data_IF_293946749921
#
_entry.id   IF_293946749921
#
_cell.length_a   1.000
_cell.length_b   1.000
_cell.length_c   1.000
_cell.angle_alpha   90.00
_cell.angle_beta   90.00
_cell.angle_gamma   90.00
#
_symmetry.space_group_name_H-M   'P 1'
#
loop_
_entity.id
_entity.type
_entity.pdbx_description
1 polymer ?
#
# COMPACT_ATOMS: atom_id res chain seq x y z
N UNK A 1 -6.31 45.11 -1.19
CA UNK A 1 -7.13 43.79 -0.19
C UNK A 1 -6.31 42.60 -0.14
N UNK A 2 -6.17 42.00 0.93
CA UNK A 2 -5.50 40.67 1.13
C UNK A 2 -6.35 39.79 0.67
N UNK A 3 -5.60 38.78 -0.24
CA UNK A 3 -6.45 37.79 -0.46
C UNK A 3 -6.68 36.71 1.13
N UNK A 4 -7.69 36.42 1.54
CA UNK A 4 -8.09 35.66 2.94
C UNK A 4 -8.31 34.84 2.34
N UNK A 5 -7.84 33.58 1.54
CA UNK A 5 -7.40 32.00 0.85
C UNK A 5 -6.75 31.52 2.04
N UNK A 6 -6.57 30.25 2.20
CA UNK A 6 -6.68 29.07 3.04
C UNK A 6 -5.68 29.04 2.49
N UNK A 7 -4.05 28.69 3.45
CA UNK A 7 -2.80 28.95 2.80
C UNK A 7 -2.57 26.87 3.19
N UNK A 8 -2.46 26.31 2.47
CA UNK A 8 -1.91 24.93 2.81
C UNK A 8 -0.48 25.13 2.42
N UNK A 9 0.25 24.29 3.02
CA UNK A 9 1.56 23.75 3.00
C UNK A 9 2.04 21.99 3.19
N UNK A 10 2.41 21.37 2.25
CA UNK A 10 3.00 20.70 1.87
C UNK A 10 4.18 20.37 3.25
N UNK A 11 3.75 19.55 4.13
CA UNK A 11 5.07 19.84 5.23
C UNK A 11 5.55 18.21 5.25
N UNK A 12 5.20 17.14 4.99
CA UNK A 12 6.15 15.98 4.42
C UNK A 12 5.70 15.36 3.64
N UNK A 13 6.32 14.66 2.75
CA UNK A 13 6.27 13.69 1.64
C UNK A 13 6.67 12.28 2.12
N UNK A 14 6.13 11.03 1.32
CA UNK A 14 6.85 9.43 1.06
C UNK A 14 6.47 9.15 -0.25
N UNK A 15 7.41 8.13 -0.46
CA UNK A 15 7.06 7.51 -1.71
C UNK A 15 7.27 6.10 -2.16
N UNK A 16 6.26 5.24 -2.81
CA UNK A 16 6.94 3.85 -2.59
C UNK A 16 6.15 3.54 -4.36
N UNK A 17 7.24 3.59 -4.99
CA UNK A 17 6.81 3.25 -6.61
C UNK A 17 7.82 2.51 -7.23
N UNK A 18 7.13 2.09 -8.43
CA UNK A 18 8.53 0.95 -9.16
C UNK A 18 9.61 1.69 -9.41
N UNK A 19 10.48 1.39 -8.95
CA UNK A 19 12.30 1.45 -9.08
C UNK A 19 12.87 2.84 -8.36
N UNK A 20 11.69 2.90 -7.01
CA UNK A 20 11.52 4.06 -6.08
C UNK A 20 11.53 4.05 -4.83
N UNK A 21 11.93 3.73 -4.02
CA UNK A 21 11.31 3.78 -2.40
C UNK A 21 11.75 4.94 -1.70
N UNK A 22 12.09 6.22 -2.22
CA UNK A 22 12.73 7.37 -1.23
C UNK A 22 12.33 8.29 -2.29
N UNK A 23 12.09 9.25 -1.56
CA UNK A 23 12.06 11.03 -2.72
C UNK A 23 12.88 11.16 -3.57
N UNK A 24 14.80 10.84 -2.96
CA UNK A 24 15.92 11.06 -3.99
C UNK A 24 15.88 10.11 -4.94
N UNK A 25 15.71 8.80 -5.11
CA UNK A 25 15.31 8.26 -6.10
C UNK A 25 13.90 8.22 -7.00
N UNK A 26 13.35 8.93 -6.58
CA UNK A 26 12.13 9.21 -7.39
C UNK A 26 12.21 10.26 -8.19
N UNK A 27 13.27 11.41 -7.64
CA UNK A 27 13.25 12.62 -8.30
C UNK A 27 15.06 12.03 -9.37
N UNK A 28 15.29 11.30 -8.84
CA UNK A 28 16.60 10.80 -9.44
C UNK A 28 15.69 9.81 -11.07
N UNK A 29 14.68 9.31 -11.04
CA UNK A 29 14.04 8.26 -12.35
C UNK A 29 13.39 9.15 -12.90
N UNK A 30 12.36 10.39 -12.46
CA UNK A 30 12.01 11.65 -12.90
C UNK A 30 12.84 12.55 -14.37
N UNK A 31 14.06 13.37 -13.32
CA UNK A 31 15.14 13.67 -13.57
C UNK A 31 15.74 12.79 -15.18
N UNK A 32 16.16 11.62 -14.78
CA UNK A 32 16.72 10.94 -16.09
C UNK A 32 15.62 10.52 -16.82
N UNK A 33 14.32 10.47 -16.96
CA UNK A 33 13.50 10.07 -17.42
C UNK A 33 13.46 8.52 -18.01
N UNK A 34 13.78 7.91 -16.39
CA UNK A 34 14.11 6.14 -16.49
C UNK A 34 12.73 5.74 -16.90
N UNK A 35 12.37 4.64 -17.35
CA UNK A 35 11.47 3.94 -17.25
C UNK A 35 11.45 2.86 -16.60
N UNK A 36 10.53 2.91 -15.56
CA UNK A 36 10.00 1.74 -14.26
C UNK A 36 9.32 0.58 -13.94
N UNK A 37 9.11 0.59 -15.75
CA UNK A 37 7.91 -0.84 -16.01
C UNK A 37 8.29 -1.62 -15.95
N UNK A 38 8.62 -2.70 -15.18
CA UNK A 38 8.88 -4.24 -15.72
C UNK A 38 8.24 -5.09 -16.68
N UNK A 39 8.98 -5.79 -17.35
CA UNK A 39 8.65 -6.07 -18.69
C UNK A 39 8.73 -8.12 -17.67
N UNK A 40 7.67 -8.94 -17.85
CA UNK A 40 7.61 -9.94 -17.21
C UNK A 40 8.19 -11.27 -18.49
N UNK A 41 8.78 -12.12 -18.56
CA UNK A 41 8.87 -13.25 -19.19
C UNK A 41 7.73 -14.25 -19.34
N UNK A 42 7.19 -15.37 -19.83
CA UNK A 42 6.16 -15.96 -19.71
C UNK A 42 6.76 -17.29 -18.45
N UNK A 43 8.15 -17.32 -17.97
CA UNK A 43 8.53 -18.26 -17.19
C UNK A 43 8.19 -17.44 -15.94
N UNK A 44 8.33 -16.40 -15.59
CA UNK A 44 8.29 -15.32 -14.73
C UNK A 44 6.59 -15.54 -14.20
N UNK A 45 5.53 -15.21 -15.14
CA UNK A 45 4.30 -15.52 -14.95
C UNK A 45 3.72 -16.80 -14.43
N UNK A 46 4.57 -17.80 -15.19
CA UNK A 46 4.33 -19.33 -14.78
C UNK A 46 4.81 -19.44 -13.55
N UNK A 47 5.87 -18.71 -12.75
CA UNK A 47 6.65 -19.19 -11.57
C UNK A 47 5.13 -18.05 -10.94
N UNK A 48 4.79 -16.70 -10.69
CA UNK A 48 3.97 -16.36 -10.25
C UNK A 48 2.16 -17.35 -9.97
N UNK A 49 2.24 -18.46 -10.81
CA UNK A 49 1.14 -18.78 -10.73
C UNK A 49 0.14 -18.89 -11.56
N UNK A 50 0.49 -18.07 -12.91
CA UNK A 50 -0.61 -18.22 -14.02
C UNK A 50 -0.23 -19.38 -14.73
N UNK A 51 -1.32 -20.01 -15.12
CA UNK A 51 -1.29 -21.45 -16.04
C UNK A 51 -0.83 -21.00 -17.28
N UNK A 52 0.53 -22.02 -17.83
CA UNK A 52 0.57 -22.42 -19.11
C UNK A 52 0.15 -21.62 -20.30
N UNK A 53 -1.15 -21.52 -20.52
CA UNK A 53 -1.72 -21.59 -21.66
C UNK A 53 -2.21 -19.55 -20.77
N UNK A 54 -2.50 -19.42 -20.27
CA UNK A 54 -2.33 -17.64 -19.59
C UNK A 54 -1.07 -17.26 -19.84
N UNK A 55 -0.12 -17.63 -19.31
CA UNK A 55 0.88 -16.74 -20.21
C UNK A 55 1.23 -17.01 -21.21
N UNK A 56 0.81 -17.83 -22.02
CA UNK A 56 1.49 -17.82 -23.54
C UNK A 56 0.94 -16.98 -24.94
N UNK A 57 -0.71 -16.70 -23.87
CA UNK A 57 -1.91 -15.81 -24.62
C UNK A 57 -0.92 -14.40 -25.33
N UNK A 58 -0.95 -14.56 -26.55
CA UNK A 58 -0.52 -13.38 -27.15
C UNK A 58 -0.87 -11.96 -27.15
N UNK A 59 -2.70 -11.96 -26.37
CA UNK A 59 -3.03 -10.90 -26.19
C UNK A 59 -2.65 -10.05 -25.25
N UNK A 60 -1.70 -10.86 -24.27
CA UNK A 60 -1.34 -10.11 -22.94
C UNK A 60 -0.25 -9.58 -22.91
N UNK A 61 -0.55 -8.24 -22.58
CA UNK A 61 0.83 -7.66 -22.09
C UNK A 61 1.34 -7.90 -20.98
N UNK A 62 2.26 -8.20 -21.10
CA UNK A 62 3.44 -8.86 -19.96
C UNK A 62 4.45 -7.85 -19.13
N UNK A 63 3.79 -6.83 -18.73
CA UNK A 63 4.72 -5.41 -18.76
C UNK A 63 3.18 -4.92 -17.88
N UNK A 64 3.90 -4.70 -16.32
CA UNK A 64 3.17 -3.31 -14.95
C UNK A 64 4.07 -2.74 -14.47
N UNK A 65 3.84 -1.72 -13.92
CA UNK A 65 4.46 -1.28 -12.46
C UNK A 65 4.82 -2.09 -11.42
N UNK A 66 6.14 -3.08 -11.16
CA UNK A 66 6.07 -3.99 -10.11
C UNK A 66 6.58 -3.19 -9.60
N UNK A 67 6.33 -3.27 -7.68
CA UNK A 67 6.86 -2.79 -6.33
C UNK A 67 8.07 -4.02 -6.22
N UNK A 68 9.17 -3.53 -6.01
CA UNK A 68 10.13 -4.55 -5.17
C UNK A 68 9.76 -4.76 -3.99
N UNK A 69 10.18 -5.86 -3.34
CA UNK A 69 9.16 -5.97 -2.16
C UNK A 69 8.06 -5.73 -1.13
N UNK A 70 6.99 -5.81 -1.99
CA UNK A 70 5.63 -5.54 -1.98
C UNK A 70 5.26 -6.87 -0.92
N UNK A 71 5.82 -7.87 -0.75
CA UNK A 71 5.61 -8.79 0.09
C UNK A 71 5.92 -8.73 1.40
N UNK A 72 7.02 -7.72 1.78
CA UNK A 72 7.54 -7.65 3.24
C UNK A 72 6.92 -6.83 3.79
N UNK A 73 6.73 -6.77 4.80
CA UNK A 73 6.02 -5.67 5.89
C UNK A 73 6.18 -5.92 7.56
N UNK A 74 7.08 -4.85 8.12
CA UNK A 74 7.34 -5.36 9.15
C UNK A 74 6.06 -4.84 10.24
N UNK A 75 5.28 -6.31 10.51
CA UNK A 75 4.48 -7.09 11.10
C UNK A 75 4.34 -6.25 12.94
N UNK A 76 5.78 -6.45 13.09
CA UNK A 76 6.05 -6.09 14.61
C UNK A 76 5.74 -4.87 15.05
N UNK A 77 6.55 -4.58 14.03
CA UNK A 77 6.96 -2.29 14.61
C UNK A 77 5.14 -2.00 14.50
N UNK A 78 4.10 -2.48 13.17
CA UNK A 78 2.98 -1.94 13.70
C UNK A 78 2.00 -2.66 14.57
N UNK A 79 2.55 -3.38 15.52
CA UNK A 79 1.68 -4.32 16.29
C UNK A 79 0.70 -5.31 15.12
N UNK A 80 1.28 -6.26 14.46
CA UNK A 80 0.68 -7.30 13.76
C UNK A 80 0.90 -8.38 14.25
N UNK A 81 0.26 -9.13 14.65
CA UNK A 81 0.63 -10.89 14.32
C UNK A 81 0.84 -11.17 12.96
N UNK A 82 2.02 -12.43 13.03
CA UNK A 82 2.28 -12.89 11.77
C UNK A 82 0.78 -13.31 10.63
N UNK A 83 -0.10 -13.78 11.50
CA UNK A 83 -1.40 -14.29 10.77
C UNK A 83 -2.08 -13.10 10.28
N UNK A 84 -2.29 -11.59 11.03
CA UNK A 84 -3.29 -10.82 10.91
C UNK A 84 -1.85 -10.03 9.31
N UNK A 85 -0.74 -9.99 9.71
CA UNK A 85 0.00 -9.81 8.05
C UNK A 85 -0.31 -10.32 7.11
N UNK A 86 -0.31 -11.99 7.34
CA UNK A 86 -0.91 -13.04 5.92
C UNK A 86 -2.04 -12.71 5.64
N UNK A 87 -3.28 -12.04 6.23
CA UNK A 87 -4.07 -12.11 5.55
C UNK A 87 -4.38 -10.66 4.96
N UNK A 88 -3.36 -9.18 5.28
CA UNK A 88 -3.69 -8.30 5.48
C UNK A 88 -3.23 -7.79 3.58
N UNK A 89 -4.21 -7.29 2.35
CA UNK A 89 -4.03 -6.61 1.55
C UNK A 89 -2.88 -5.83 1.79
N UNK A 90 -1.51 -6.18 0.82
CA UNK A 90 -0.68 -5.48 0.59
C UNK A 90 -0.53 -4.06 -0.03
N UNK A 91 -1.40 -3.62 -0.52
CA UNK A 91 -2.32 -1.58 -0.65
C UNK A 91 -2.20 -1.31 1.15
N UNK A 92 -3.08 -2.27 1.98
CA UNK A 92 -2.91 -1.34 3.63
C UNK A 92 -1.70 -1.89 3.69
N UNK A 93 -0.55 -2.73 3.81
CA UNK A 93 0.40 -2.57 4.31
C UNK A 93 1.36 -1.66 4.03
N UNK A 94 1.64 -1.31 2.76
CA UNK A 94 2.29 -0.07 2.20
C UNK A 94 1.71 1.25 2.36
N UNK A 95 0.38 1.24 2.47
CA UNK A 95 -0.06 2.90 2.51
C UNK A 95 0.27 2.92 3.86
N UNK A 96 0.16 2.20 4.68
CA UNK A 96 0.45 2.28 6.49
C UNK A 96 1.90 2.93 6.56
N UNK A 97 3.06 1.98 5.91
CA UNK A 97 4.31 2.31 6.10
C UNK A 97 4.50 3.43 5.26
N UNK A 98 3.89 3.81 4.11
CA UNK A 98 4.19 5.24 3.67
C UNK A 98 3.23 6.37 4.40
N UNK A 99 2.35 6.24 4.85
CA UNK A 99 2.06 7.50 5.76
C UNK A 99 2.64 7.45 7.41
N UNK A 100 3.06 6.42 7.85
CA UNK A 100 4.15 6.94 8.79
C UNK A 100 5.62 7.19 8.82
N UNK A 101 5.78 6.79 7.25
CA UNK A 101 7.43 7.71 6.88
C UNK A 101 6.86 9.30 6.07
N UNK A 102 5.59 9.96 5.54
CA UNK A 102 5.14 11.12 5.53
C UNK A 102 5.22 11.82 6.94
N UNK A 103 4.43 11.13 7.90
CA UNK A 103 4.95 11.85 9.49
C UNK A 103 6.01 12.03 9.84
N UNK A 104 7.32 11.00 9.56
CA UNK A 104 8.28 11.25 10.44
C UNK A 104 8.78 12.41 9.26
N UNK A 105 8.69 12.35 7.98
CA UNK A 105 9.38 12.88 7.17
C UNK A 105 8.95 14.69 6.99
N UNK A 106 7.61 14.72 7.87
CA UNK A 106 7.05 15.94 8.12
C UNK A 106 7.41 16.70 9.62
N UNK A 107 8.61 15.70 10.36
CA UNK A 107 8.43 15.96 11.67
C UNK A 107 7.49 15.94 12.75
N UNK A 108 6.42 15.88 12.68
CA UNK A 108 4.98 15.82 13.03
C UNK A 108 4.70 14.42 13.80
N UNK A 109 5.31 14.48 15.72
CA UNK A 109 4.94 13.69 16.12
C UNK A 109 3.67 13.08 16.36
N UNK A 110 2.76 12.10 16.58
CA UNK A 110 1.28 11.86 17.16
C UNK A 110 1.27 12.37 18.40
N UNK A 111 2.05 11.66 19.36
CA UNK A 111 1.70 11.51 20.71
C UNK A 111 1.71 13.19 21.04
N UNK A 112 2.24 13.51 20.50
CA UNK A 112 2.77 15.57 21.19
C UNK A 112 1.85 16.46 20.47
N UNK A 113 1.37 16.45 18.89
CA UNK A 113 1.10 17.04 18.17
C UNK A 113 -0.51 17.43 18.88
N UNK A 114 -0.80 18.60 18.88
CA UNK A 114 -1.80 19.44 19.77
C UNK A 114 -3.07 19.34 18.66
N UNK A 115 -3.17 18.95 17.43
CA UNK A 115 -3.95 19.58 15.99
C UNK A 115 -4.49 17.66 16.06
N UNK A 116 -5.81 17.99 15.10
CA UNK A 116 -5.96 16.79 14.64
C UNK A 116 -5.34 16.03 13.11
N UNK A 117 -4.92 15.22 12.79
CA UNK A 117 -4.07 14.66 11.82
C UNK A 117 -5.46 13.81 11.09
N UNK A 118 -5.90 14.08 10.33
CA UNK A 118 -6.36 13.16 8.79
C UNK A 118 -6.14 12.42 8.13
N UNK A 119 -6.91 11.23 7.91
CA UNK A 119 -6.11 9.89 6.97
C UNK A 119 -7.28 10.51 5.57
N UNK A 120 -6.77 10.28 4.57
CA UNK A 120 -7.54 10.22 3.64
C UNK A 120 -6.90 9.33 2.15
N UNK A 121 -7.23 8.95 1.89
CA UNK A 121 -7.04 7.30 1.18
C UNK A 121 -7.22 6.66 0.51
N UNK A 122 -7.03 6.02 -0.89
CA UNK A 122 -7.73 4.61 -1.30
C UNK A 122 -7.23 4.14 -1.63
N UNK A 123 -7.51 2.80 -2.35
CA UNK A 123 -6.56 1.50 -2.82
C UNK A 123 -7.50 1.31 -4.17
N UNK A 124 -6.90 0.56 -5.28
CA UNK A 124 -7.50 0.10 -6.45
C UNK A 124 -8.01 -1.50 -6.13
N UNK A 125 -7.90 -2.09 -7.02
CA UNK A 125 -9.14 -3.62 -7.01
C UNK A 125 -8.32 -4.27 -6.21
N UNK A 126 -9.14 -5.04 -5.05
CA UNK A 126 -7.77 -5.96 -4.54
C UNK A 126 -7.87 -7.43 -5.15
N UNK A 127 -6.99 -7.77 -5.73
CA UNK A 127 -6.29 -8.65 -6.46
C UNK A 127 -5.51 -10.29 -5.61
N UNK A 128 -5.45 -9.31 -4.49
CA UNK A 128 -4.83 -10.41 -3.48
C UNK A 128 -5.92 -10.87 -2.53
N UNK A 129 -7.20 -10.18 -2.70
CA UNK A 129 -8.33 -11.09 -1.92
C UNK A 129 -8.59 -12.20 -2.39
N UNK A 130 -8.23 -11.58 -4.23
CA UNK A 130 -8.77 -13.02 -4.92
C UNK A 130 -7.77 -14.48 -5.12
N UNK A 131 -6.79 -14.34 -5.55
CA UNK A 131 -5.93 -14.84 -6.01
C UNK A 131 -5.06 -15.55 -4.97
N UNK A 132 -5.17 -14.63 -3.45
CA UNK A 132 -4.19 -15.67 -2.57
C UNK A 132 -5.26 -15.97 -1.41
N UNK A 133 -6.24 -15.36 -0.98
CA UNK A 133 -7.05 -15.49 0.32
C UNK A 133 -7.88 -16.46 0.00
N UNK A 134 -8.81 -16.42 -1.00
CA UNK A 134 -10.20 -16.85 -1.82
C UNK A 134 -9.49 -18.74 -2.04
N UNK A 135 -8.33 -18.53 -3.14
CA UNK A 135 -7.75 -19.53 -2.86
C UNK A 135 -7.12 -20.57 -2.00
N UNK A 136 -7.48 -20.30 -1.07
CA UNK A 136 -6.62 -20.73 0.23
C UNK A 136 -7.99 -20.85 0.69
N UNK A 137 -8.69 -22.19 1.06
CA UNK A 137 -10.05 -22.17 2.15
C UNK A 137 -9.48 -22.53 3.39
N UNK A 138 -8.67 -23.25 3.52
CA UNK A 138 -7.65 -23.56 5.11
C UNK A 138 -7.32 -22.79 5.80
N UNK A 139 -6.71 -21.66 5.25
CA UNK A 139 -6.27 -20.10 5.50
C UNK A 139 -7.48 -19.50 6.20
N UNK A 140 -8.77 -18.94 5.03
CA UNK A 140 -10.13 -18.28 5.53
C UNK A 140 -10.87 -19.75 6.64
N UNK A 141 -10.42 -20.93 6.95
CA UNK A 141 -11.22 -21.77 8.01
C UNK A 141 -10.59 -21.35 9.05
N UNK A 142 -9.22 -21.19 8.79
CA UNK A 142 -8.74 -20.98 10.20
C UNK A 142 -8.48 -19.32 10.81
N UNK A 143 -8.55 -18.66 10.35
CA UNK A 143 -8.66 -17.11 10.85
C UNK A 143 -10.13 -16.67 10.21
N UNK A 144 -11.27 -17.10 9.76
CA UNK A 144 -12.50 -17.02 9.76
C UNK A 144 -12.59 -15.72 8.79
N UNK A 145 -13.59 -15.89 8.48
CA UNK A 145 -14.03 -14.73 7.01
C UNK A 145 -14.42 -13.06 8.02
N UNK A 146 -14.60 -13.08 8.65
CA UNK A 146 -14.27 -12.03 9.42
C UNK A 146 -13.27 -10.90 9.62
N UNK A 147 -12.14 -11.08 9.67
CA UNK A 147 -10.69 -10.77 9.85
C UNK A 147 -10.17 -10.56 8.40
N UNK A 148 -10.30 -11.42 7.74
CA UNK A 148 -10.47 -10.92 5.95
C UNK A 148 -10.74 -10.45 5.32
N UNK A 149 -12.46 -9.81 5.36
CA UNK A 149 -13.24 -8.92 5.29
C UNK A 149 -12.38 -7.52 5.53
N UNK A 150 -12.13 -7.41 7.39
CA UNK A 150 -11.20 -6.48 7.49
C UNK A 150 -9.86 -6.01 7.18
N UNK A 151 -9.46 -7.39 6.62
CA UNK A 151 -7.89 -6.83 6.14
C UNK A 151 -7.49 -6.58 4.54
N UNK A 152 -9.02 -7.09 3.77
CA UNK A 152 -9.23 -6.43 2.53
C UNK A 152 -9.85 -5.64 1.90
N UNK A 153 -10.66 -5.35 2.92
CA UNK A 153 -11.81 -3.98 2.37
C UNK A 153 -11.39 -3.03 1.93
N UNK A 154 -11.57 -2.20 0.99
CA UNK A 154 -10.73 -0.54 0.86
C UNK A 154 -11.12 0.56 1.87
N UNK A 155 -12.20 -0.04 2.28
CA UNK A 155 -13.10 1.28 3.57
C UNK A 155 -12.35 1.25 4.68
N UNK A 156 -11.58 -0.08 5.10
CA UNK A 156 -10.53 0.27 6.65
C UNK A 156 -9.22 0.72 5.86
N UNK A 157 -8.37 0.95 4.87
CA UNK A 157 -7.18 1.46 4.64
C UNK A 157 -7.51 2.91 5.70
N UNK A 158 -8.01 3.78 5.53
CA UNK A 158 -7.48 5.10 6.24
C UNK A 158 -7.84 4.78 7.79
N UNK A 159 -8.96 3.97 7.92
CA UNK A 159 -9.29 4.26 9.53
C UNK A 159 -7.99 3.19 10.54
N UNK A 160 -7.39 2.39 9.02
CA UNK A 160 -6.65 1.23 9.94
C UNK A 160 -4.91 2.17 10.65
N UNK A 161 -5.16 2.85 8.81
CA UNK A 161 -3.78 3.60 9.79
C UNK A 161 -3.82 4.99 10.51
N UNK A 162 -5.13 5.31 10.81
CA UNK A 162 -5.71 6.33 11.71
C UNK A 162 -5.51 5.76 13.65
N UNK A 163 -5.98 3.69 13.40
CA UNK A 163 -5.99 3.33 14.14
C UNK A 163 -4.70 2.50 14.95
N UNK A 164 -3.56 2.84 14.01
CA UNK A 164 -1.94 2.27 14.10
C UNK A 164 -1.11 3.50 14.76
N UNK A 165 -1.80 4.29 13.79
CA UNK A 165 -0.53 5.68 14.04
C UNK A 165 -1.09 6.77 15.00
N UNK A 166 -2.37 6.21 16.26
CA UNK A 166 -3.07 7.19 17.19
C UNK A 166 -3.69 8.30 16.40
N UNK A 167 -4.27 8.50 15.01
CA UNK A 167 -4.25 9.81 14.89
C UNK A 167 -5.85 10.26 14.85
N UNK A 168 -6.08 11.62 15.73
CA UNK A 168 -7.40 11.87 16.09
C UNK A 168 -8.15 12.56 15.11
N UNK A 169 -8.22 12.39 13.65
CA UNK A 169 -8.60 13.25 12.74
C UNK A 169 -9.68 12.38 12.14
N UNK A 170 -10.35 13.36 11.10
CA UNK A 170 -11.15 12.17 10.37
C UNK A 170 -10.29 11.26 9.67
N UNK A 171 -11.05 10.02 8.84
CA UNK A 171 -10.35 8.94 8.46
C UNK A 171 -10.86 8.11 7.40
N UNK A 172 -11.16 8.74 6.12
CA UNK A 172 -12.12 8.36 5.20
C UNK A 172 -11.05 8.19 3.79
N UNK A 173 -11.84 6.85 3.17
CA UNK A 173 -11.48 6.28 2.11
C UNK A 173 -12.56 7.42 0.65
N UNK A 174 -11.79 7.32 -0.66
CA UNK A 174 -11.82 8.34 -1.35
C UNK A 174 -11.73 7.72 -2.77
#
# INVERSE_FOLDING_TARGET
MSDGGVKIAVVGMAVRVPGASTLDSFWSVLEKGQETVTRFTETDLINAGLSETAARESSRVRAFGALDDADLFDAEFFGFTPREAEILDPQHRIFLETAARALEDSGCNPDVFSGRIGVFGGVGLNSYLIHNILENPSLIKTVGAWPVSLGNDKDFVPTRVAYKLDLQGPAVSV
#
